data_IF_580040962196
#
_entry.id   IF_580040962196
#
_cell.length_a   1.000
_cell.length_b   1.000
_cell.length_c   1.000
_cell.angle_alpha   90.00
_cell.angle_beta   90.00
_cell.angle_gamma   90.00
#
_symmetry.space_group_name_H-M   'P 1'
#
loop_
_entity.id
_entity.type
_entity.pdbx_description
1 polymer ?
#
# COMPACT_ATOMS: atom_id res chain seq x y z
N UNK A 1 -13.23 21.93 -32.60
CA UNK A 1 -12.19 21.65 -31.18
C UNK A 1 -12.40 22.51 -29.89
N UNK A 2 -13.31 23.14 -29.92
CA UNK A 2 -13.86 23.84 -28.57
C UNK A 2 -14.56 22.32 -27.76
N UNK A 3 -15.11 22.35 -28.11
CA UNK A 3 -16.36 21.31 -27.92
C UNK A 3 -16.21 19.94 -27.34
N UNK A 4 -15.38 19.21 -27.97
CA UNK A 4 -14.39 17.81 -27.85
C UNK A 4 -13.59 18.27 -26.36
N UNK A 5 -12.72 19.30 -26.30
CA UNK A 5 -12.16 19.62 -25.30
C UNK A 5 -12.98 19.82 -23.86
N UNK A 6 -14.58 20.36 -23.91
CA UNK A 6 -14.63 21.10 -22.41
C UNK A 6 -15.79 19.22 -22.40
N UNK A 7 -16.23 18.52 -23.47
CA UNK A 7 -17.06 17.66 -22.72
C UNK A 7 -15.91 16.30 -22.34
N UNK A 8 -14.45 16.20 -22.47
CA UNK A 8 -13.59 15.42 -21.48
C UNK A 8 -13.25 16.22 -20.11
N UNK A 9 -12.80 17.37 -20.38
CA UNK A 9 -12.46 18.68 -18.86
C UNK A 9 -13.86 18.00 -17.96
N UNK A 10 -14.93 18.38 -18.40
CA UNK A 10 -16.52 18.28 -17.78
C UNK A 10 -16.53 17.17 -17.38
N UNK A 11 -16.45 15.70 -17.75
CA UNK A 11 -16.13 14.18 -17.27
C UNK A 11 -15.35 13.68 -16.31
N UNK A 12 -13.79 14.43 -16.61
CA UNK A 12 -13.31 14.64 -15.50
C UNK A 12 -13.07 15.23 -14.01
N UNK A 13 -13.73 16.79 -14.38
CA UNK A 13 -14.27 17.41 -13.01
C UNK A 13 -15.26 16.54 -12.31
N UNK A 14 -16.39 16.22 -12.84
CA UNK A 14 -17.65 15.47 -12.56
C UNK A 14 -17.14 14.16 -11.64
N UNK A 15 -16.25 13.10 -12.23
CA UNK A 15 -15.22 12.59 -11.56
C UNK A 15 -14.35 13.15 -10.48
N UNK A 16 -14.18 13.99 -10.69
CA UNK A 16 -13.34 14.52 -9.56
C UNK A 16 -14.03 15.14 -8.00
N UNK A 17 -14.93 15.77 -8.92
CA UNK A 17 -15.89 16.14 -7.48
C UNK A 17 -16.58 14.64 -6.43
N UNK A 18 -16.62 13.49 -7.58
CA UNK A 18 -17.29 12.58 -6.78
C UNK A 18 -16.61 12.20 -5.76
N UNK A 19 -15.22 12.10 -6.35
CA UNK A 19 -14.57 11.39 -5.61
C UNK A 19 -13.59 12.33 -4.21
N UNK A 20 -13.94 13.29 -4.16
CA UNK A 20 -14.12 14.33 -2.97
C UNK A 20 -14.71 14.06 -1.92
N UNK A 21 -16.05 13.79 -2.40
CA UNK A 21 -17.41 13.93 -1.60
C UNK A 21 -17.25 12.42 -1.11
N UNK A 22 -17.18 11.59 -1.84
CA UNK A 22 -16.81 10.14 -1.19
C UNK A 22 -15.27 9.73 -0.26
N UNK A 23 -14.87 11.04 0.10
CA UNK A 23 -13.29 11.42 0.90
C UNK A 23 -12.35 10.31 0.11
N UNK A 24 -12.36 9.90 -1.11
CA UNK A 24 -11.24 9.14 -1.38
C UNK A 24 -10.37 10.16 -2.18
N UNK A 25 -10.34 11.32 -2.13
CA UNK A 25 -9.62 12.13 -2.83
C UNK A 25 -9.16 13.02 -1.70
N UNK A 26 -8.18 12.63 -0.97
CA UNK A 26 -8.35 13.78 0.15
C UNK A 26 -6.91 14.40 0.59
N UNK A 27 -5.88 14.29 -0.50
CA UNK A 27 -4.38 14.77 -0.47
C UNK A 27 -5.09 15.74 -2.15
N UNK A 28 -4.58 17.12 -1.93
CA UNK A 28 -3.95 18.18 -3.12
C UNK A 28 -3.06 17.94 -3.91
N UNK A 29 -2.24 17.21 -3.69
CA UNK A 29 -1.01 16.51 -4.10
C UNK A 29 -1.55 15.34 -4.97
N UNK A 30 -2.69 14.44 -4.52
CA UNK A 30 -2.68 13.52 -5.70
C UNK A 30 -3.90 13.74 -6.81
N UNK A 31 -4.61 14.94 -6.26
CA UNK A 31 -5.64 16.07 -7.54
C UNK A 31 -4.59 16.53 -8.49
N UNK A 32 -3.70 17.41 -8.31
CA UNK A 32 -2.91 17.80 -8.82
C UNK A 32 -2.17 16.61 -9.77
N UNK A 33 -1.68 16.10 -9.23
CA UNK A 33 -1.19 14.69 -10.37
C UNK A 33 -2.23 14.29 -11.17
N UNK A 34 -3.72 14.00 -10.99
CA UNK A 34 -4.54 13.61 -11.62
C UNK A 34 -4.60 14.26 -12.23
N UNK A 35 -4.64 16.05 -12.40
CA UNK A 35 -5.44 16.84 -13.14
C UNK A 35 -4.03 17.37 -14.46
N UNK A 36 -2.62 17.45 -14.22
CA UNK A 36 -1.72 17.22 -14.88
C UNK A 36 -1.83 15.86 -15.94
N UNK A 37 -2.35 14.72 -15.65
CA UNK A 37 -2.27 13.61 -16.41
C UNK A 37 -3.24 13.87 -16.97
N UNK A 38 -4.19 13.99 -17.12
CA UNK A 38 -5.61 14.43 -17.66
C UNK A 38 -5.49 15.17 -19.06
N UNK A 39 -5.30 16.46 -18.14
CA UNK A 39 -5.07 17.78 -18.95
C UNK A 39 -4.01 17.31 -20.59
N UNK A 40 -2.59 16.83 -19.76
CA UNK A 40 -1.59 16.26 -21.05
C UNK A 40 -2.86 15.33 -22.27
N UNK A 41 -3.50 14.15 -21.26
CA UNK A 41 -4.27 13.47 -22.77
C UNK A 41 -5.02 14.20 -23.23
N UNK A 42 -6.09 15.12 -22.54
CA UNK A 42 -7.02 16.26 -22.95
C UNK A 42 -6.58 16.90 -24.37
N UNK A 43 -5.21 17.68 -24.34
CA UNK A 43 -4.18 17.96 -25.69
C UNK A 43 -3.99 17.29 -26.48
N UNK A 44 -3.59 15.79 -25.69
CA UNK A 44 -3.19 14.98 -27.08
C UNK A 44 -4.59 14.53 -27.86
N UNK A 45 -5.68 14.38 -27.42
CA UNK A 45 -6.76 14.05 -27.95
C UNK A 45 -7.94 14.95 -28.90
N UNK A 46 -7.40 16.74 -28.40
CA UNK A 46 -7.73 17.53 -28.88
C UNK A 46 -7.17 17.64 -30.40
N UNK A 47 -5.64 17.16 -30.29
CA UNK A 47 -4.96 17.45 -31.77
C UNK A 47 -5.02 15.89 -32.76
N UNK A 48 -6.01 15.19 -32.35
CA UNK A 48 -6.24 14.26 -33.31
C UNK A 48 -7.13 14.41 -34.47
N UNK A 49 -7.32 13.83 -35.24
CA UNK A 49 -7.84 14.21 -36.43
C UNK A 49 -8.52 13.01 -37.16
N UNK A 50 -10.11 13.08 -36.38
CA UNK A 50 -10.79 13.44 -36.32
C UNK A 50 -10.59 13.83 -34.75
N UNK A 51 -11.30 14.34 -33.73
CA UNK A 51 -10.74 15.09 -32.25
C UNK A 51 -11.42 13.89 -31.87
N UNK A 52 -10.36 13.17 -30.44
CA UNK A 52 -11.65 12.04 -29.83
C UNK A 52 -12.08 12.30 -29.11
N UNK A 53 -13.09 11.85 -28.69
CA UNK A 53 -14.62 11.51 -27.51
C UNK A 53 -14.09 11.03 -26.65
N UNK A 54 -14.70 11.27 -25.18
CA UNK A 54 -14.29 10.42 -24.08
C UNK A 54 -14.89 8.62 -24.49
N UNK A 55 -16.06 8.56 -25.02
CA UNK A 55 -16.64 7.39 -26.05
C UNK A 55 -15.91 6.97 -26.74
N UNK A 56 -14.36 7.63 -27.19
CA UNK A 56 -13.97 6.70 -28.50
C UNK A 56 -12.50 6.61 -27.95
N UNK A 57 -12.26 6.67 -26.87
CA UNK A 57 -11.15 6.30 -25.98
C UNK A 57 -10.84 5.04 -25.38
N UNK A 58 -10.35 4.05 -26.38
CA UNK A 58 -10.06 2.88 -26.29
C UNK A 58 -8.59 2.81 -26.26
N UNK A 59 -8.16 1.60 -25.47
CA UNK A 59 -6.86 0.72 -25.48
C UNK A 59 -5.97 1.25 -26.46
N UNK A 60 -5.79 0.94 -27.96
CA UNK A 60 -5.05 1.37 -28.69
C UNK A 60 -4.82 3.25 -29.00
N UNK A 61 -5.61 3.80 -28.65
CA UNK A 61 -5.61 4.82 -28.22
C UNK A 61 -4.50 5.46 -27.51
N UNK A 62 -4.55 5.39 -25.92
CA UNK A 62 -4.12 5.29 -25.00
C UNK A 62 -2.85 4.91 -25.26
N UNK A 63 -2.61 3.41 -26.11
CA UNK A 63 -0.89 2.95 -26.49
C UNK A 63 -0.17 4.15 -27.38
N UNK A 64 -1.05 4.82 -28.09
CA UNK A 64 -0.34 5.81 -29.10
C UNK A 64 0.08 7.19 -28.22
N UNK A 65 -1.25 7.39 -27.33
CA UNK A 65 -0.69 8.40 -26.59
C UNK A 65 0.85 8.38 -25.70
N UNK A 66 0.58 6.99 -24.95
CA UNK A 66 1.87 6.63 -23.95
C UNK A 66 3.45 6.61 -25.04
N UNK A 67 3.55 6.24 -26.37
CA UNK A 67 3.96 5.77 -27.33
C UNK A 67 4.64 8.22 -27.54
N UNK A 68 3.58 8.56 -27.77
CA UNK A 68 3.95 9.67 -28.18
C UNK A 68 4.64 10.55 -27.30
N UNK A 69 4.45 10.11 -25.88
CA UNK A 69 4.87 10.75 -24.24
C UNK A 69 6.30 10.51 -24.19
N UNK A 70 6.55 8.99 -24.84
CA UNK A 70 7.89 8.35 -24.63
C UNK A 70 8.99 9.35 -25.47
N UNK A 71 8.71 9.54 -26.87
CA UNK A 71 9.42 10.50 -27.91
C UNK A 71 9.50 11.37 -27.67
N UNK A 72 8.63 12.52 -26.66
CA UNK A 72 8.70 13.62 -26.25
C UNK A 72 9.58 13.90 -24.95
N UNK A 73 9.64 12.47 -24.15
CA UNK A 73 10.54 12.54 -22.49
C UNK A 73 11.51 11.93 -23.31
N UNK A 74 12.50 12.04 -24.13
CA UNK A 74 13.86 11.56 -24.54
C UNK A 74 14.77 12.17 -23.80
N UNK A 75 14.44 13.70 -23.13
CA UNK A 75 15.15 14.42 -22.68
C UNK A 75 15.32 14.23 -20.92
N UNK A 76 14.35 13.38 -20.20
CA UNK A 76 13.78 13.78 -19.33
C UNK A 76 13.37 12.89 -18.55
N UNK A 77 13.52 11.15 -19.23
CA UNK A 77 13.24 9.93 -18.53
C UNK A 77 12.14 9.19 -19.03
N UNK A 78 12.46 8.06 -18.72
CA UNK A 78 11.26 7.10 -19.26
C UNK A 78 9.88 6.91 -18.53
N UNK A 79 8.43 6.81 -19.14
CA UNK A 79 8.15 7.00 -18.51
C UNK A 79 7.77 5.78 -17.95
N UNK A 80 7.28 5.63 -16.48
CA UNK A 80 7.58 4.39 -15.92
C UNK A 80 6.32 3.64 -15.99
N UNK A 81 6.68 2.43 -15.85
CA UNK A 81 4.99 1.37 -16.08
C UNK A 81 4.42 1.39 -15.00
N UNK A 82 4.58 2.18 -13.63
CA UNK A 82 3.73 3.36 -13.02
C UNK A 82 2.89 3.98 -13.28
N UNK A 83 3.52 5.00 -14.13
CA UNK A 83 2.50 6.12 -14.58
C UNK A 83 1.59 5.54 -15.87
N UNK A 84 2.53 4.63 -16.55
CA UNK A 84 1.18 4.08 -17.65
C UNK A 84 -0.48 3.17 -17.30
N UNK A 85 0.12 2.97 -16.08
CA UNK A 85 -1.12 1.68 -15.35
C UNK A 85 -1.83 2.64 -14.36
N UNK A 86 -1.62 4.17 -13.88
CA UNK A 86 -2.12 4.87 -13.33
C UNK A 86 -2.96 5.75 -14.46
N UNK A 87 -2.58 6.08 -15.36
CA UNK A 87 -3.06 6.73 -16.64
C UNK A 87 -4.43 5.92 -17.08
N UNK A 88 -4.00 4.52 -17.30
CA UNK A 88 -5.04 3.58 -18.08
C UNK A 88 -6.35 3.61 -16.87
N UNK A 89 -5.89 3.13 -16.02
CA UNK A 89 -6.72 3.16 -14.23
C UNK A 89 -7.32 4.22 -14.42
N UNK A 90 -7.09 5.87 -14.10
CA UNK A 90 -7.67 7.22 -14.16
C UNK A 90 -8.63 6.90 -15.60
N UNK A 91 -8.56 7.10 -16.55
CA UNK A 91 -9.45 6.68 -18.20
C UNK A 91 -10.38 5.79 -17.44
N UNK A 92 -10.67 4.82 -17.14
CA UNK A 92 -10.87 3.51 -16.99
C UNK A 92 -12.25 4.40 -15.78
N UNK A 93 -11.76 5.03 -14.77
CA UNK A 93 -12.34 5.20 -13.62
C UNK A 93 -13.50 6.40 -13.91
N UNK A 94 -12.95 7.53 -15.18
CA UNK A 94 -13.55 8.43 -15.35
C UNK A 94 -14.48 8.36 -16.48
N UNK A 95 -14.29 7.10 -17.33
CA UNK A 95 -15.34 6.81 -18.49
C UNK A 95 -16.54 6.25 -17.61
N UNK A 96 -16.10 5.33 -16.58
CA UNK A 96 -17.51 4.51 -16.02
C UNK A 96 -18.41 5.44 -15.08
N UNK A 97 -17.42 6.43 -14.46
CA UNK A 97 -18.57 7.77 -14.13
C UNK A 97 -19.31 8.22 -14.83
N UNK A 98 -18.18 8.55 -15.59
CA UNK A 98 -19.55 9.37 -16.89
C UNK A 98 -20.68 8.71 -17.56
N UNK A 99 -20.40 7.18 -17.74
CA UNK A 99 -21.29 6.57 -18.36
C UNK A 99 -22.65 6.34 -17.05
N UNK A 100 -22.26 5.96 -15.84
CA UNK A 100 -22.51 6.08 -14.70
C UNK A 100 -23.98 7.14 -14.36
N UNK A 101 -23.14 8.46 -14.39
CA UNK A 101 -24.13 9.72 -14.92
C UNK A 101 -24.82 9.72 -16.20
N UNK A 102 -24.71 9.52 -16.80
CA UNK A 102 -25.67 9.52 -18.27
C UNK A 102 -26.82 8.57 -17.87
N UNK A 103 -26.79 7.30 -17.34
CA UNK A 103 -28.04 6.20 -16.85
C UNK A 103 -28.62 6.88 -15.78
N UNK A 104 -28.13 7.39 -14.86
CA UNK A 104 -28.67 8.32 -14.17
C UNK A 104 -29.12 9.46 -14.77
N UNK A 105 -28.40 10.35 -15.34
CA UNK A 105 -29.64 11.50 -16.22
C UNK A 105 -31.01 10.95 -16.90
N UNK A 106 -30.81 9.63 -17.95
CA UNK A 106 -31.62 9.21 -18.92
C UNK A 106 -32.44 8.14 -17.59
N UNK A 107 -32.21 7.90 -16.59
CA UNK A 107 -33.22 7.34 -15.65
C UNK A 107 -33.92 8.39 -15.08
N UNK A 108 -33.62 9.56 -14.16
CA UNK A 108 -34.08 10.28 -13.71
C UNK A 108 -35.35 11.21 -14.91
N UNK A 109 -34.60 11.21 -16.39
CA UNK A 109 -35.51 11.67 -17.89
C UNK A 109 -36.87 10.36 -17.61
N UNK A 110 -36.23 9.27 -17.57
CA UNK A 110 -37.40 7.96 -17.72
C UNK A 110 -38.48 8.30 -16.57
N UNK A 111 -37.72 8.43 -15.64
CA UNK A 111 -38.16 8.60 -14.49
C UNK A 111 -39.33 9.16 -14.26
N UNK A 112 -39.11 10.41 -14.47
CA UNK A 112 -40.35 12.30 -15.00
C UNK A 112 -41.03 11.22 -16.18
N UNK A 113 -40.70 10.39 -16.67
CA UNK A 113 -41.88 9.83 -17.76
C UNK A 113 -42.28 8.73 -17.22
N UNK A 114 -42.32 8.43 -16.08
CA UNK A 114 -42.13 6.78 -15.57
C UNK A 114 -42.90 7.01 -13.91
N UNK A 115 -43.16 7.60 -13.80
CA UNK A 115 -44.27 8.10 -12.07
C UNK A 115 -45.26 7.12 -12.29
N UNK A 116 -45.25 6.32 -13.22
CA UNK A 116 -46.26 5.13 -13.54
C UNK A 116 -45.64 3.25 -13.49
N UNK A 117 -44.91 3.14 -13.04
CA UNK A 117 -44.37 1.60 -12.92
C UNK A 117 -43.09 1.44 -12.12
N UNK A 118 -43.44 0.77 -11.14
CA UNK A 118 -41.72 0.44 -10.57
C UNK A 118 -41.35 -1.01 -11.14
N UNK A 119 -40.06 -1.64 -10.55
CA UNK A 119 -39.08 -2.10 -9.94
C UNK A 119 -37.43 -1.51 -10.46
N UNK A 120 -36.77 -1.90 -9.50
CA UNK A 120 -35.07 -1.87 -9.98
C UNK A 120 -34.48 -3.21 -10.09
N UNK A 121 -33.42 -2.52 -11.15
CA UNK A 121 -32.67 -3.49 -11.97
C UNK A 121 -31.42 -3.49 -11.47
N UNK A 122 -31.38 -4.86 -11.40
CA UNK A 122 -29.71 -5.19 -10.83
C UNK A 122 -28.23 -4.83 -11.54
N UNK A 123 -27.11 -4.65 -10.54
CA UNK A 123 -25.98 -3.70 -10.99
C UNK A 123 -24.73 -4.95 -12.24
N UNK A 124 -24.78 -4.60 -13.46
CA UNK A 124 -24.20 -5.42 -14.17
C UNK A 124 -22.57 -4.96 -14.07
N UNK A 125 -21.65 -5.40 -13.97
CA UNK A 125 -20.49 -4.70 -14.28
C UNK A 125 -20.16 -4.94 -15.82
N UNK A 126 -19.24 -3.24 -15.89
CA UNK A 126 -19.13 -3.09 -17.11
C UNK A 126 -18.00 -3.89 -17.86
N UNK A 127 -17.90 -4.53 -19.30
CA UNK A 127 -17.15 -4.92 -20.05
C UNK A 127 -15.44 -4.37 -19.48
N UNK A 128 -14.72 -5.31 -19.10
CA UNK A 128 -13.25 -4.44 -18.91
C UNK A 128 -12.47 -4.68 -20.02
N UNK A 129 -11.90 -3.56 -20.39
CA UNK A 129 -10.88 -3.74 -21.78
C UNK A 129 -9.75 -4.84 -21.36
N UNK A 130 -10.05 -5.67 -21.52
CA UNK A 130 -9.65 -7.46 -21.67
C UNK A 130 -7.88 -7.23 -22.31
N UNK A 131 -7.04 -6.29 -22.66
CA UNK A 131 -6.04 -6.05 -23.13
C UNK A 131 -4.92 -5.57 -22.10
N UNK A 132 -5.09 -4.94 -21.07
CA UNK A 132 -3.74 -5.22 -20.21
C UNK A 132 -3.68 -5.87 -18.86
N UNK A 133 -4.40 -7.16 -19.05
CA UNK A 133 -4.57 -8.04 -18.10
C UNK A 133 -2.85 -8.61 -17.30
N UNK A 134 -1.65 -8.19 -18.26
CA UNK A 134 -0.43 -8.86 -17.94
C UNK A 134 0.20 -8.28 -16.88
N UNK A 135 0.38 -6.75 -16.69
CA UNK A 135 0.74 -6.22 -15.59
C UNK A 135 0.06 -5.75 -14.62
N UNK A 136 -1.31 -6.08 -14.41
CA UNK A 136 -1.82 -6.19 -13.13
C UNK A 136 -1.13 -7.88 -12.15
N UNK A 137 -0.80 -8.77 -13.02
CA UNK A 137 -0.81 -10.01 -12.80
C UNK A 137 0.58 -10.56 -12.08
N UNK A 138 1.59 -9.23 -12.15
CA UNK A 138 3.03 -9.89 -10.82
C UNK A 138 2.48 -10.39 -9.82
N UNK A 139 2.83 -10.68 -8.94
CA UNK A 139 2.53 -11.67 -7.70
C UNK A 139 3.56 -10.02 -6.75
N UNK A 140 2.46 -9.82 -5.49
CA UNK A 140 3.15 -8.79 -4.99
C UNK A 140 4.54 -9.21 -4.20
N UNK A 141 5.54 -8.86 -4.41
CA UNK A 141 6.93 -8.99 -3.93
C UNK A 141 6.83 -9.31 -2.60
N UNK A 142 7.44 -10.26 -1.67
CA UNK A 142 7.61 -10.66 -0.66
C UNK A 142 8.59 -11.47 -0.23
N UNK A 143 8.62 -11.46 1.29
CA UNK A 143 10.03 -12.33 1.50
C UNK A 143 9.44 -14.11 1.68
N UNK A 144 10.28 -14.50 0.92
CA UNK A 144 10.46 -16.02 1.29
C UNK A 144 9.92 -16.47 2.85
N UNK A 145 9.36 -17.36 3.72
CA UNK A 145 9.51 -18.39 4.72
C UNK A 145 10.73 -18.28 5.26
N UNK A 146 12.13 -18.56 4.99
CA UNK A 146 13.19 -18.63 5.53
C UNK A 146 13.59 -17.46 5.47
N UNK A 147 13.27 -16.52 4.28
CA UNK A 147 13.76 -15.01 4.59
C UNK A 147 13.38 -14.26 5.80
N UNK A 148 11.98 -14.04 5.72
CA UNK A 148 11.16 -13.66 6.87
C UNK A 148 11.49 -14.06 8.19
N UNK A 149 12.11 -15.61 8.83
CA UNK A 149 12.70 -15.85 9.63
C UNK A 149 13.89 -15.06 10.34
N UNK A 150 14.56 -15.57 9.71
CA UNK A 150 15.80 -14.59 9.53
C UNK A 150 16.13 -13.27 9.87
N UNK A 151 14.73 -12.23 8.73
CA UNK A 151 14.49 -10.83 9.43
C UNK A 151 14.20 -10.53 11.12
N UNK A 152 13.12 -11.85 11.26
CA UNK A 152 12.57 -11.57 12.86
C UNK A 152 13.59 -11.69 13.73
N UNK A 153 14.32 -12.96 13.22
CA UNK A 153 15.51 -13.04 14.06
C UNK A 153 16.89 -11.89 14.63
N UNK A 154 16.76 -11.45 13.17
CA UNK A 154 17.71 -10.15 13.12
C UNK A 154 17.55 -8.94 13.78
N UNK A 155 16.18 -8.86 13.97
CA UNK A 155 15.21 -7.30 14.28
C UNK A 155 15.11 -7.57 15.78
N UNK A 156 15.17 -8.99 16.17
CA UNK A 156 14.78 -9.18 18.14
C UNK A 156 16.00 -9.43 18.59
N UNK A 157 17.27 -9.42 17.81
CA UNK A 157 18.46 -9.12 17.88
C UNK A 157 18.64 -8.06 19.00
N UNK A 158 19.34 -8.52 20.31
CA UNK A 158 19.88 -7.31 21.17
C UNK A 158 20.70 -6.37 20.46
N UNK A 159 20.43 -4.74 20.37
CA UNK A 159 21.44 -3.73 20.31
C UNK A 159 21.89 -3.77 21.87
N UNK A 160 23.31 -3.20 21.32
CA UNK A 160 24.22 -2.70 22.17
C UNK A 160 23.76 -1.19 23.23
N UNK A 161 23.11 -1.45 24.33
CA UNK A 161 23.18 0.32 24.64
C UNK A 161 24.58 1.19 25.19
N UNK A 162 24.38 1.53 25.59
CA UNK A 162 25.57 2.93 25.97
C UNK A 162 26.07 2.58 27.62
N UNK A 163 25.55 1.77 28.04
CA UNK A 163 25.63 1.80 29.18
C UNK A 163 26.75 0.78 29.45
N UNK A 164 27.57 -0.07 28.98
CA UNK A 164 28.67 -0.37 29.55
C UNK A 164 29.84 0.46 29.52
N UNK A 165 30.13 0.98 30.77
CA UNK A 165 31.36 1.77 30.67
C UNK A 165 32.86 1.40 30.08
N UNK A 166 32.97 2.04 29.11
CA UNK A 166 34.06 1.78 28.65
C UNK A 166 34.63 1.63 26.78
N UNK A 167 33.31 1.04 26.00
CA UNK A 167 33.35 1.38 24.92
C UNK A 167 32.48 2.06 24.55
N UNK A 168 32.85 3.53 24.22
CA UNK A 168 32.21 4.49 23.37
C UNK A 168 32.29 4.41 21.66
N UNK A 169 32.72 3.17 21.74
CA UNK A 169 32.74 3.10 19.74
C UNK A 169 31.76 2.00 19.53
N UNK A 170 31.04 1.49 20.37
CA UNK A 170 30.04 0.78 19.66
C UNK A 170 28.38 0.92 19.96
N UNK A 171 28.12 2.07 20.73
CA UNK A 171 26.68 2.29 20.92
C UNK A 171 25.91 2.41 19.46
N UNK A 172 25.18 1.52 19.38
CA UNK A 172 23.87 2.09 18.22
C UNK A 172 23.37 3.26 18.46
N UNK A 173 23.35 3.97 17.11
CA UNK A 173 22.80 4.86 16.85
C UNK A 173 21.36 4.42 16.99
N UNK A 174 20.48 6.02 18.02
CA UNK A 174 18.96 5.51 18.23
C UNK A 174 18.36 5.40 16.91
N UNK A 175 18.62 6.13 15.66
CA UNK A 175 18.28 6.12 14.67
C UNK A 175 18.14 4.18 13.83
N UNK A 176 18.90 3.53 14.24
CA UNK A 176 18.87 1.92 13.79
C UNK A 176 17.75 1.44 14.77
N UNK A 177 17.51 2.08 16.35
CA UNK A 177 16.59 1.24 16.64
C UNK A 177 15.22 1.70 16.21
N UNK A 178 15.27 3.04 15.91
CA UNK A 178 13.60 3.32 15.09
C UNK A 178 13.38 2.62 13.88
N UNK A 179 15.16 2.49 12.76
CA UNK A 179 14.21 2.06 11.39
C UNK A 179 13.80 0.58 11.50
N UNK A 180 14.93 -0.21 12.66
CA UNK A 180 14.26 -1.52 13.07
C UNK A 180 13.08 -1.81 13.87
N UNK A 181 12.96 -0.97 14.51
CA UNK A 181 11.14 -0.55 14.98
C UNK A 181 10.44 -0.12 13.74
N UNK A 182 10.44 0.27 12.78
CA UNK A 182 9.55 0.54 11.61
C UNK A 182 9.36 -0.78 11.20
N UNK A 183 10.38 -1.27 10.59
CA UNK A 183 10.44 -2.44 9.61
C UNK A 183 9.74 -3.75 10.53
N UNK A 184 9.55 -4.08 11.84
CA UNK A 184 9.06 -4.68 12.69
C UNK A 184 7.69 -4.09 12.75
N UNK A 185 7.09 -3.15 12.80
CA UNK A 185 6.09 -2.60 12.61
C UNK A 185 5.42 -3.12 11.46
N UNK A 186 6.16 -3.44 10.25
CA UNK A 186 5.75 -3.18 8.98
C UNK A 186 5.28 -4.81 8.87
N UNK A 187 6.37 -5.55 9.19
CA UNK A 187 6.59 -7.21 9.19
C UNK A 187 5.22 -7.91 10.18
N UNK A 188 5.28 -7.38 11.55
CA UNK A 188 4.76 -7.42 12.50
C UNK A 188 3.02 -7.38 12.98
N UNK A 189 2.92 -6.10 12.31
CA UNK A 189 1.43 -5.70 11.91
C UNK A 189 1.01 -5.16 10.51
N UNK A 190 1.74 -5.58 9.30
CA UNK A 190 1.28 -5.06 8.27
C UNK A 190 1.05 -4.01 7.85
N UNK A 191 1.58 -3.06 8.64
CA UNK A 191 1.47 -1.17 8.60
C UNK A 191 1.99 -1.30 6.91
N UNK A 192 1.73 0.19 6.40
CA UNK A 192 1.91 0.70 5.33
C UNK A 192 3.18 1.87 5.65
N UNK A 193 4.34 2.32 4.47
CA UNK A 193 4.87 3.22 5.40
C UNK A 193 4.06 4.81 5.21
N UNK A 194 3.07 4.68 4.96
CA UNK A 194 2.13 6.09 4.98
C UNK A 194 1.67 6.05 6.63
N UNK A 195 1.49 5.08 7.13
CA UNK A 195 0.86 4.43 8.30
C UNK A 195 2.00 4.37 9.47
N UNK A 196 3.25 3.77 9.08
CA UNK A 196 4.55 3.52 9.94
C UNK A 196 5.05 5.26 10.12
N UNK A 197 5.01 5.92 9.30
CA UNK A 197 5.51 7.38 9.51
C UNK A 197 3.89 8.55 10.34
N UNK A 198 2.89 7.85 9.96
CA UNK A 198 1.71 8.93 10.77
C UNK A 198 1.41 8.37 12.14
N UNK A 199 2.24 7.20 12.76
CA UNK A 199 2.12 6.73 13.81
C UNK A 199 1.81 7.64 15.35
N UNK A 200 1.82 7.73 16.11
CA UNK A 200 1.48 8.49 17.03
C UNK A 200 2.18 7.89 18.43
N UNK A 201 2.88 8.42 19.73
CA UNK A 201 3.18 7.52 20.68
C UNK A 201 1.32 7.00 21.38
N UNK A 202 0.45 7.96 21.48
CA UNK A 202 -1.15 7.95 21.35
C UNK A 202 -2.15 6.49 21.06
N UNK A 203 -1.19 6.29 19.88
CA UNK A 203 -1.98 5.18 18.90
C UNK A 203 -1.43 3.92 19.60
N UNK A 204 -0.65 3.52 20.16
CA UNK A 204 -0.51 2.14 20.91
C UNK A 204 -1.14 2.48 22.21
N UNK A 205 -1.47 1.41 22.14
CA UNK A 205 -2.63 0.40 22.97
C UNK A 205 -2.28 -1.00 23.53
N UNK A 206 -2.25 -1.32 24.78
CA UNK A 206 -1.83 -2.40 25.14
C UNK A 206 -3.19 -3.02 25.15
N UNK A 207 -2.66 -4.18 24.33
CA UNK A 207 -4.57 -5.14 24.20
C UNK A 207 -4.37 -5.71 25.69
N UNK A 208 -5.45 -5.44 26.42
CA UNK A 208 -5.63 -6.47 27.47
C UNK A 208 -5.79 -7.88 27.48
N UNK A 209 -5.00 -8.51 28.37
CA UNK A 209 -4.91 -9.90 27.79
C UNK A 209 -5.86 -11.08 28.22
N UNK A 210 -5.71 -11.54 27.37
CA UNK A 210 -6.92 -12.59 26.95
C UNK A 210 -6.58 -13.34 28.03
N UNK A 211 -6.75 -13.32 29.18
CA UNK A 211 -6.55 -14.43 30.50
C UNK A 211 -6.80 -15.83 30.29
N UNK A 212 -5.93 -16.40 29.54
CA UNK A 212 -6.62 -17.99 29.33
C UNK A 212 -5.61 -18.74 30.72
N UNK A 213 -6.87 -18.95 31.11
CA UNK A 213 -6.25 -19.85 32.85
C UNK A 213 -5.54 -20.70 32.49
N UNK A 214 -4.15 -19.97 33.25
CA UNK A 214 -2.68 -21.15 33.42
C UNK A 214 -1.89 -20.51 31.98
N UNK A 215 -1.86 -19.74 31.11
CA UNK A 215 -0.64 -19.02 30.73
C UNK A 215 0.61 -18.60 31.77
N UNK A 216 1.13 -18.88 31.05
CA UNK A 216 2.87 -17.59 31.64
C UNK A 216 2.20 -16.07 32.04
N UNK A 217 2.66 -15.28 32.80
CA UNK A 217 1.96 -14.02 32.87
C UNK A 217 2.57 -13.35 31.82
N UNK A 218 1.20 -12.66 31.34
CA UNK A 218 1.30 -12.60 29.70
C UNK A 218 2.27 -11.21 29.30
N UNK A 219 3.33 -11.17 28.20
CA UNK A 219 3.67 -10.45 27.29
C UNK A 219 2.68 -9.15 26.70
N UNK A 220 3.01 -7.98 27.73
CA UNK A 220 2.11 -6.83 26.79
C UNK A 220 1.52 -7.20 25.19
N UNK A 221 0.78 -7.76 25.19
CA UNK A 221 0.17 -7.44 23.67
C UNK A 221 0.05 -6.15 23.17
N UNK A 222 0.21 -5.92 21.97
CA UNK A 222 0.07 -4.22 21.32
C UNK A 222 -0.85 -4.58 20.01
N UNK A 223 -2.20 -3.46 20.31
CA UNK A 223 -2.34 -3.23 19.40
C UNK A 223 -2.63 -1.38 18.47
N UNK A 224 -2.45 -1.32 17.14
CA UNK A 224 -2.05 -0.31 17.09
C UNK A 224 -3.21 0.72 16.33
N UNK A 225 -3.58 1.97 16.53
CA UNK A 225 -4.44 2.36 16.15
C UNK A 225 -4.21 3.61 14.76
N UNK A 226 -4.85 2.67 13.66
CA UNK A 226 -4.25 3.58 12.62
C UNK A 226 -5.09 4.83 12.52
N UNK A 227 -4.74 5.85 12.30
CA UNK A 227 -5.62 6.76 11.89
C UNK A 227 -5.59 7.06 10.18
N UNK A 228 -6.80 7.24 9.58
CA UNK A 228 -7.27 7.31 8.34
C UNK A 228 -5.89 8.03 7.29
N UNK A 229 -4.99 7.64 6.62
CA UNK A 229 -4.41 8.06 5.69
C UNK A 229 -4.26 8.13 4.49
N UNK A 230 -4.48 9.24 3.37
CA UNK A 230 -5.23 9.00 1.97
C UNK A 230 -6.32 8.29 1.91
N UNK A 231 -6.41 7.27 0.99
CA UNK A 231 -7.86 6.65 1.15
C UNK A 231 -8.06 5.29 2.17
N UNK A 232 -7.11 4.99 2.53
CA UNK A 232 -6.78 3.70 3.40
C UNK A 232 -7.60 4.50 5.05
N UNK A 233 -8.88 4.08 5.24
CA UNK A 233 -9.48 4.16 6.53
C UNK A 233 -8.67 4.35 7.76
N UNK A 234 -9.33 4.79 8.96
CA UNK A 234 -8.70 4.56 10.24
C UNK A 234 -9.48 2.69 10.76
N UNK A 235 -8.22 1.81 10.91
CA UNK A 235 -8.16 0.31 11.86
C UNK A 235 -7.42 0.16 12.49
N UNK A 236 -7.62 -0.85 13.10
CA UNK A 236 -6.74 -1.24 14.28
C UNK A 236 -5.86 -1.97 13.65
N UNK A 237 -4.48 -2.75 14.32
CA UNK A 237 -3.62 -3.70 13.41
C UNK A 237 -2.97 -4.53 14.99
N UNK A 238 -3.73 -6.13 14.98
CA UNK A 238 -2.38 -6.31 16.11
C UNK A 238 -1.02 -6.22 15.30
N UNK A 239 -0.34 -6.61 16.44
CA UNK A 239 1.11 -6.93 16.37
C UNK A 239 1.53 -7.68 17.51
N UNK A 240 2.45 -8.51 16.37
CA UNK A 240 2.82 -9.95 16.75
C UNK A 240 3.70 -9.45 17.93
N UNK A 241 3.95 -10.45 18.54
CA UNK A 241 4.81 -10.78 20.04
C UNK A 241 6.21 -10.53 19.95
N UNK A 242 6.99 -10.82 19.30
CA UNK A 242 8.31 -10.53 18.70
C UNK A 242 8.26 -8.94 18.26
N UNK A 243 7.17 -8.53 17.44
CA UNK A 243 7.63 -6.90 17.05
C UNK A 243 7.49 -6.07 18.13
N UNK A 244 6.79 -6.57 19.18
CA UNK A 244 6.11 -6.23 20.37
C UNK A 244 6.99 -5.99 21.35
N UNK A 245 8.09 -6.64 21.55
CA UNK A 245 9.72 -6.76 22.04
C UNK A 245 10.46 -5.81 21.19
N UNK A 246 10.27 -5.33 19.88
CA UNK A 246 11.26 -4.35 19.37
C UNK A 246 10.76 -3.38 19.64
N UNK A 247 9.18 -3.14 20.04
CA UNK A 247 9.12 -2.28 20.21
C UNK A 247 8.85 -1.01 21.60
N UNK A 248 8.94 -2.53 22.29
CA UNK A 248 9.77 -2.01 23.43
C UNK A 248 10.95 -1.54 24.16
N UNK A 249 11.59 -1.87 23.28
CA UNK A 249 13.34 -1.70 23.59
C UNK A 249 13.33 -0.37 22.89
N UNK A 250 12.50 -0.45 21.59
CA UNK A 250 12.77 1.68 20.83
C UNK A 250 11.90 2.35 21.87
N UNK A 251 10.71 2.03 23.04
CA UNK A 251 10.23 2.82 23.37
C UNK A 251 11.22 3.27 24.41
N UNK A 252 11.94 1.99 25.74
CA UNK A 252 13.03 2.36 26.29
C UNK A 252 14.20 3.20 25.74
N UNK A 253 14.75 3.24 24.69
CA UNK A 253 15.58 3.75 24.01
C UNK A 253 15.49 5.19 23.73
N UNK A 254 13.92 5.40 23.39
CA UNK A 254 13.40 6.49 23.09
C UNK A 254 13.22 7.67 24.18
N UNK A 255 12.72 7.08 25.25
CA UNK A 255 12.70 7.60 26.95
C UNK A 255 14.41 8.16 26.77
N UNK A 256 15.10 7.04 26.79
CA UNK A 256 16.46 7.45 27.37
C UNK A 256 17.42 8.24 26.90
N UNK A 257 17.24 8.26 25.75
CA UNK A 257 17.29 9.60 24.75
C UNK A 257 16.90 10.70 24.38
N UNK A 258 15.86 10.60 25.69
CA UNK A 258 14.96 11.87 25.99
C UNK A 258 14.29 12.33 24.18
N UNK A 259 13.86 11.51 23.67
CA UNK A 259 13.54 11.95 21.63
C UNK A 259 11.64 12.37 22.11
N UNK A 260 12.27 14.17 21.63
CA UNK A 260 11.08 14.66 21.18
C UNK A 260 9.56 14.49 21.14
N UNK A 261 8.40 15.22 20.67
CA UNK A 261 7.59 15.23 19.47
C UNK A 261 6.60 14.53 20.05
N UNK A 262 5.34 14.23 19.21
CA UNK A 262 4.25 12.95 19.27
C UNK A 262 4.18 11.89 18.38
N UNK A 263 5.53 11.57 17.47
CA UNK A 263 5.42 10.46 16.45
C UNK A 263 5.76 9.23 17.17
N UNK A 264 5.95 8.19 17.09
CA UNK A 264 6.41 7.17 17.28
C UNK A 264 7.87 7.44 16.80
N UNK A 265 7.97 7.21 15.57
CA UNK A 265 8.93 7.26 14.80
C UNK A 265 9.71 8.97 14.27
N UNK A 266 10.23 9.36 15.30
CA UNK A 266 10.48 10.78 14.50
C UNK A 266 12.25 10.75 13.83
N UNK A 267 11.54 11.81 12.98
CA UNK A 267 13.17 11.65 12.20
C UNK A 267 14.53 12.83 12.89
N UNK A 268 13.93 13.46 13.98
CA UNK A 268 14.70 14.41 14.30
C UNK A 268 14.44 13.75 15.95
N UNK A 269 16.13 14.53 16.39
CA UNK A 269 15.61 14.35 18.28
C UNK A 269 14.47 15.44 19.24
N UNK A 270 14.22 16.47 18.19
CA UNK A 270 13.07 17.19 18.64
C UNK A 270 11.91 16.76 18.22
N UNK A 271 11.87 15.61 17.33
CA UNK A 271 10.15 15.52 17.73
C UNK A 271 9.32 15.49 15.84
N UNK A 272 10.72 16.48 14.92
CA UNK A 272 9.98 16.17 13.60
C UNK A 272 9.04 15.11 13.24
N UNK A 273 8.67 14.97 11.93
CA UNK A 273 8.29 14.04 11.08
C UNK A 273 8.91 13.33 10.44
N UNK A 274 8.38 12.16 10.09
CA UNK A 274 9.59 11.27 8.59
C UNK A 274 9.07 11.50 7.67
N UNK A 275 10.73 11.88 6.96
CA UNK A 275 9.93 12.12 5.35
C UNK A 275 10.07 10.41 4.66
N UNK A 276 9.33 10.81 3.56
CA UNK A 276 8.96 9.28 2.73
C UNK A 276 10.47 8.61 2.37
N UNK A 277 11.83 9.28 1.32
CA UNK A 277 12.66 9.34 1.05
C UNK A 277 13.80 8.30 2.12
N UNK A 278 14.00 9.36 3.25
CA UNK A 278 14.44 8.68 4.60
C UNK A 278 13.96 7.63 4.83
N UNK A 279 12.48 7.26 5.26
CA UNK A 279 11.85 6.31 5.30
C UNK A 279 11.82 4.83 5.14
N UNK A 280 11.91 5.13 3.49
CA UNK A 280 12.42 4.36 2.56
C UNK A 280 14.14 4.00 2.16
N UNK A 281 15.00 4.71 2.74
CA UNK A 281 16.01 4.37 2.64
C UNK A 281 16.51 3.41 3.65
N UNK A 282 15.60 3.67 4.91
CA UNK A 282 15.94 3.06 6.14
C UNK A 282 15.35 1.50 6.19
N UNK A 283 14.10 0.94 5.44
CA UNK A 283 13.92 -0.31 5.36
C UNK A 283 14.61 -1.19 4.14
N UNK A 284 15.48 0.02 3.24
CA UNK A 284 16.24 -0.49 2.50
C UNK A 284 17.77 -1.00 3.05
N UNK A 285 17.97 -0.38 4.18
CA UNK A 285 19.29 -0.54 5.26
C UNK A 285 18.97 -1.96 5.89
N UNK A 286 17.94 -1.84 6.44
CA UNK A 286 17.43 -2.47 7.86
C UNK A 286 17.54 -4.28 7.05
N UNK A 287 16.93 -4.16 5.13
CA UNK A 287 17.16 -5.80 4.88
C UNK A 287 18.69 -6.01 4.29
N UNK A 288 19.33 -4.73 3.75
CA UNK A 288 20.86 -5.25 3.14
C UNK A 288 21.68 -5.37 4.54
N UNK A 289 21.44 -5.08 5.82
CA UNK A 289 22.03 -5.66 6.84
C UNK A 289 21.87 -6.81 7.65
N UNK A 290 20.45 -6.81 7.41
CA UNK A 290 19.76 -8.46 7.56
C UNK A 290 20.60 -9.54 6.86
N UNK A 291 21.37 -9.08 5.28
CA UNK A 291 21.57 -10.00 4.65
C UNK A 291 20.40 -10.19 3.69
N UNK A 292 19.36 -9.72 3.05
CA UNK A 292 18.65 -9.86 2.65
C UNK A 292 18.67 -8.68 1.12
N UNK A 293 18.54 -9.27 -0.35
CA UNK A 293 18.03 -8.32 -1.31
C UNK A 293 17.18 -6.98 -1.47
N UNK A 294 18.33 -5.69 -1.10
CA UNK A 294 17.54 -4.78 -0.87
C UNK A 294 16.95 -4.10 -2.17
N UNK A 295 16.86 -4.87 -3.13
CA UNK A 295 16.29 -3.85 -4.50
C UNK A 295 15.36 -4.70 -5.21
N UNK A 296 14.59 -5.89 -4.46
CA UNK A 296 13.52 -6.24 -4.59
C UNK A 296 11.76 -5.87 -3.49
N UNK A 297 12.90 -4.43 -3.45
CA UNK A 297 11.59 -3.63 -2.64
C UNK A 297 11.84 -3.42 -1.14
N UNK A 298 10.89 -2.65 -0.85
CA UNK A 298 11.26 -2.11 0.65
C UNK A 298 10.17 -2.49 1.87
N UNK A 299 9.60 -1.10 2.14
CA UNK A 299 8.11 -0.81 2.84
C UNK A 299 7.00 -1.92 2.47
N UNK A 300 7.21 -2.15 1.18
CA UNK A 300 5.73 -2.66 0.79
C UNK A 300 6.18 -4.37 0.94
N UNK A 301 7.09 -4.86 0.66
CA UNK A 301 7.78 -6.02 0.59
C UNK A 301 7.44 -6.78 2.13
N UNK A 302 7.70 -6.09 3.29
CA UNK A 302 7.28 -6.07 4.47
C UNK A 302 6.11 -6.40 4.61
N UNK A 303 4.93 -5.29 4.52
CA UNK A 303 3.70 -5.27 4.49
C UNK A 303 2.84 -6.61 3.48
N UNK A 304 3.66 -6.95 2.43
CA UNK A 304 3.18 -7.78 1.51
C UNK A 304 3.58 -9.22 2.27
N UNK A 305 4.43 -9.18 3.17
CA UNK A 305 4.99 -10.83 3.69
C UNK A 305 4.03 -10.85 5.10
N UNK A 306 3.58 -9.99 5.58
CA UNK A 306 2.50 -10.13 7.01
C UNK A 306 1.47 -10.66 5.88
N UNK A 307 0.84 -10.09 5.20
CA UNK A 307 -0.44 -10.38 4.95
C UNK A 307 -0.65 -11.76 4.22
N UNK A 308 0.16 -12.36 3.33
CA UNK A 308 0.62 -13.51 2.71
C UNK A 308 0.80 -14.50 4.19
N UNK A 309 1.47 -14.55 4.98
CA UNK A 309 1.89 -15.37 6.72
C UNK A 309 0.75 -15.24 7.25
N UNK A 310 -0.56 -14.13 7.50
CA UNK A 310 -1.32 -14.25 7.99
C UNK A 310 -2.27 -15.16 7.55
N UNK A 311 -2.56 -14.89 6.11
CA UNK A 311 -3.51 -15.71 4.69
C UNK A 311 -2.86 -17.74 4.99
N UNK A 312 -1.59 -17.70 5.31
CA UNK A 312 -0.78 -19.02 5.46
C UNK A 312 -1.94 -19.38 6.86
N UNK A 313 -1.27 -18.86 8.16
CA UNK A 313 -1.94 -19.34 8.95
C UNK A 313 -3.50 -19.22 9.50
N UNK A 314 -4.45 -19.19 8.25
CA UNK A 314 -5.55 -19.53 8.38
C UNK A 314 -6.48 -18.43 8.29
N UNK A 315 -6.09 -17.14 8.81
CA UNK A 315 -6.60 -16.38 8.77
C UNK A 315 -7.66 -15.89 7.62
N UNK A 316 -8.73 -15.51 7.82
CA UNK A 316 -9.80 -15.52 6.87
C UNK A 316 -9.43 -13.92 5.91
N UNK A 317 -9.48 -13.53 4.58
CA UNK A 317 -8.96 -12.52 3.98
C UNK A 317 -9.62 -11.06 4.51
N UNK A 318 -10.88 -11.09 4.73
CA UNK A 318 -12.03 -10.14 5.13
C UNK A 318 -11.16 -10.06 6.95
N UNK A 319 -10.82 -10.65 7.68
CA UNK A 319 -10.10 -10.26 8.39
C UNK A 319 -8.50 -9.49 8.74
N UNK A 320 -7.66 -10.55 7.60
CA UNK A 320 -6.25 -9.61 7.29
C UNK A 320 -6.38 -8.37 6.56
N UNK A 321 -7.34 -8.68 5.41
CA UNK A 321 -7.79 -7.14 4.73
C UNK A 321 -7.99 -5.47 5.65
N UNK A 322 -8.65 -6.01 6.80
CA UNK A 322 -9.43 -5.15 8.02
C UNK A 322 -8.22 -4.63 8.90
N UNK A 323 -7.13 -5.24 9.06
CA UNK A 323 -6.02 -5.18 9.73
C UNK A 323 -4.56 -4.54 9.14
N UNK A 324 -4.91 -4.42 7.63
CA UNK A 324 -4.27 -3.89 6.62
C UNK A 324 -5.10 -2.29 6.18
N UNK A 325 -6.33 -2.10 6.85
CA UNK A 325 -7.17 -1.34 6.22
C UNK A 325 -7.03 -0.88 4.76
N UNK A 326 -7.30 -1.98 4.17
CA UNK A 326 -7.86 -2.33 2.47
C UNK A 326 -9.22 -2.96 3.10
N UNK A 327 -10.08 -2.12 2.30
CA UNK A 327 -11.83 -1.66 1.56
C UNK A 327 -11.71 -3.26 0.20
N UNK A 328 -10.93 -2.71 -0.15
CA UNK A 328 -10.94 -3.72 -1.75
C UNK A 328 -10.50 -4.60 -1.61
N UNK A 329 -11.58 -5.72 -1.97
CA UNK A 329 -11.04 -6.89 -1.55
C UNK A 329 -10.59 -7.74 -2.97
N UNK A 330 -10.46 -6.64 -3.57
CA UNK A 330 -9.83 -7.44 -4.71
C UNK A 330 -8.56 -7.59 -4.95
N UNK A 331 -7.56 -6.69 -3.95
CA UNK A 331 -6.16 -6.60 -3.56
C UNK A 331 -5.99 -7.86 -2.48
N UNK A 332 -6.81 -8.59 -2.58
CA UNK A 332 -6.77 -9.82 -1.41
C UNK A 332 -6.88 -11.02 -2.64
N UNK A 333 -7.05 -10.79 -3.79
CA UNK A 333 -6.95 -12.11 -4.71
C UNK A 333 -5.46 -12.17 -5.06
N UNK A 334 -5.06 -11.32 -5.21
CA UNK A 334 -3.09 -11.27 -5.49
C UNK A 334 -2.78 -12.10 -4.49
N UNK A 335 -3.08 -12.18 -3.01
CA UNK A 335 -2.38 -12.81 -2.22
C UNK A 335 -2.91 -14.60 -1.90
N UNK A 336 -4.23 -14.76 -2.56
CA UNK A 336 -4.58 -15.78 -2.73
C UNK A 336 -4.06 -16.26 -4.00
N UNK A 337 -3.70 -15.90 -5.24
CA UNK A 337 -2.56 -16.32 -6.34
C UNK A 337 -1.50 -17.05 -6.14
N UNK A 338 -0.92 -15.73 -5.19
CA UNK A 338 0.36 -16.03 -4.71
C UNK A 338 0.54 -17.48 -4.03
N UNK A 339 -0.43 -18.01 -2.80
CA UNK A 339 -0.87 -19.31 -2.10
C UNK A 339 -1.22 -20.16 -2.89
N UNK A 340 -1.92 -20.17 -3.70
CA UNK A 340 -2.73 -21.24 -4.55
C UNK A 340 -1.39 -22.06 -5.72
N UNK A 341 -0.29 -21.36 -5.48
CA UNK A 341 0.87 -21.43 -6.59
C UNK A 341 1.24 -21.38 -7.60
N UNK A 342 0.79 -20.49 -8.06
CA UNK A 342 1.48 -19.37 -8.67
C UNK A 342 2.77 -19.24 -8.90
N UNK A 343 3.99 -19.10 -10.00
CA UNK A 343 4.72 -19.30 -10.07
C UNK A 343 5.72 -17.99 -9.33
N UNK A 344 6.40 -18.75 -8.14
CA UNK A 344 7.17 -17.70 -6.99
C UNK A 344 8.28 -17.14 -8.02
N UNK A 345 8.64 -16.09 -8.29
CA UNK A 345 9.30 -14.46 -8.85
C UNK A 345 10.36 -15.49 -7.87
N UNK A 346 11.79 -16.29 -8.46
CA UNK A 346 12.92 -16.33 -7.66
C UNK A 346 13.09 -17.46 -6.74
N UNK A 347 12.58 -18.70 -7.13
CA UNK A 347 13.02 -20.01 -6.07
C UNK A 347 14.38 -19.47 -7.12
N UNK A 348 15.20 -19.96 -6.12
CA UNK A 348 17.01 -19.76 -6.71
C UNK A 348 16.61 -21.55 -6.99
N UNK A 349 17.13 -22.68 -8.29
CA UNK A 349 16.85 -23.93 -8.45
C UNK A 349 17.54 -24.60 -7.82
N UNK A 350 18.72 -24.14 -6.52
CA UNK A 350 19.33 -25.00 -5.22
C UNK A 350 18.23 -24.97 -4.32
N UNK A 351 16.92 -24.34 -4.23
CA UNK A 351 16.00 -24.80 -3.27
C UNK A 351 15.34 -26.20 -3.49
N UNK A 352 15.01 -26.55 -4.64
CA UNK A 352 13.98 -27.42 -4.98
C UNK A 352 14.54 -28.80 -4.75
N UNK A 353 16.33 -28.91 -4.15
CA UNK A 353 16.45 -30.12 -3.83
C UNK A 353 16.42 -30.58 -1.82
N UNK A 354 15.39 -30.35 -1.21
CA UNK A 354 15.31 -30.45 0.07
C UNK A 354 13.90 -31.10 0.48
N UNK A 355 13.09 -32.37 -0.16
CA UNK A 355 12.21 -32.98 0.55
C UNK A 355 11.97 -33.13 1.98
N UNK A 356 12.21 -32.43 3.20
CA UNK A 356 12.10 -33.33 3.69
C UNK A 356 12.20 -32.20 4.84
N UNK A 357 11.65 -31.31 5.30
CA UNK A 357 10.97 -30.40 5.79
C UNK A 357 10.11 -29.78 5.84
N UNK A 358 9.33 -30.83 6.56
CA UNK A 358 7.61 -30.24 7.11
C UNK A 358 7.81 -28.87 7.70
N UNK A 359 7.00 -27.98 7.19
CA UNK A 359 7.45 -26.44 7.88
C UNK A 359 6.41 -26.95 9.56
N UNK A 360 7.64 -26.32 10.35
CA UNK A 360 7.20 -26.37 11.85
C UNK A 360 6.16 -24.78 11.82
N UNK A 361 5.35 -25.39 12.58
CA UNK A 361 3.94 -24.29 12.78
C UNK A 361 5.28 -22.71 13.47
N UNK A 362 4.88 -21.40 12.55
CA UNK A 362 5.04 -20.41 13.22
C UNK A 362 4.82 -20.53 14.27
N UNK A 363 6.28 -19.78 15.24
CA UNK A 363 5.57 -18.96 16.59
C UNK A 363 4.42 -17.96 16.98
N UNK A 364 3.73 -18.61 17.33
CA UNK A 364 2.44 -17.16 17.68
C UNK A 364 3.17 -15.99 18.42
#
# INVERSE_FOLDING_TARGET
>A
MVRTRNTLEQAFDGWLAHQRVAGRLRRGSSEAVYRAMWQALVAWCGAQRPALRLADLHGTHLQRYLASRHGQQLADGVLTPRYQQRLVSLVDRVQAHHAWQRQQASANATQALALAVAAPPGHRPSPRLASQADSATEPPRHLLPAQTLALIDWLTRPLRDAATPGDAASTERWQTWRDRCAAALQLGAGLGPGDVRALRLVDLRPATPSHAPGGPPGRPRWQLHVAANGSAPAHTAPLADWAGLVLQGWLSRRQADALGGPWLLPSTRSGKPWGKVAQYEAARRVLADAGLDADGGGSFRLRHSFALRQLQHGHAGDTVATWLGIHDTQVMLRYQQVLAGGPLPDADPKDAHNPGITPAPWPV
#
